data_IF_773699991166
#
_entry.id   IF_773699991166
#
_cell.length_a   1.000
_cell.length_b   1.000
_cell.length_c   1.000
_cell.angle_alpha   90.00
_cell.angle_beta   90.00
_cell.angle_gamma   90.00
#
_symmetry.space_group_name_H-M   'P 1'
#
loop_
_entity.id
_entity.type
_entity.pdbx_description
1 polymer ?
#
# COMPACT_ATOMS: atom_id res chain seq x y z
N UNK A 1 8.46 31.95 8.70
CA UNK A 1 7.71 31.36 7.56
C UNK A 1 8.71 31.30 6.45
N UNK A 2 8.54 32.89 5.96
CA UNK A 2 9.52 33.22 5.15
C UNK A 2 11.15 32.17 5.08
N UNK A 3 11.85 32.51 6.53
CA UNK A 3 13.10 31.96 6.94
C UNK A 3 13.05 30.33 6.54
N UNK A 4 12.06 30.01 6.93
CA UNK A 4 12.05 28.57 7.03
C UNK A 4 11.79 27.65 5.26
N UNK A 5 11.12 28.45 4.66
CA UNK A 5 10.85 28.35 3.11
C UNK A 5 12.24 28.64 2.43
N UNK A 6 12.98 29.68 2.78
CA UNK A 6 14.41 29.98 2.46
C UNK A 6 15.61 28.78 2.40
N UNK A 7 15.39 28.17 4.01
CA UNK A 7 16.30 27.66 4.38
C UNK A 7 15.82 25.88 3.87
N UNK A 8 14.61 25.21 3.34
CA UNK A 8 14.00 24.23 2.43
C UNK A 8 14.60 24.57 1.12
N UNK A 9 14.73 25.72 0.57
CA UNK A 9 15.01 25.78 -0.98
C UNK A 9 16.60 26.01 -0.88
N UNK A 10 16.98 26.56 0.19
CA UNK A 10 18.80 26.09 0.29
C UNK A 10 18.63 24.63 0.49
N UNK A 11 18.43 23.60 1.08
CA UNK A 11 18.46 22.35 1.37
C UNK A 11 18.26 21.84 0.00
N UNK A 12 17.07 22.38 -1.04
CA UNK A 12 16.72 21.56 -2.49
C UNK A 12 17.60 21.55 -3.25
N UNK A 13 18.39 22.40 -3.56
CA UNK A 13 19.40 23.27 -3.93
C UNK A 13 20.72 22.46 -3.82
N UNK A 14 20.75 22.44 -2.61
CA UNK A 14 22.47 21.70 -1.91
C UNK A 14 22.30 20.08 -2.09
N UNK A 15 20.90 19.58 -2.15
CA UNK A 15 20.60 17.94 -1.87
C UNK A 15 19.61 17.74 -2.94
N UNK A 16 19.81 18.16 -4.12
CA UNK A 16 18.97 18.01 -5.25
C UNK A 16 18.66 16.42 -5.91
N UNK A 17 19.92 16.06 -5.75
CA UNK A 17 20.26 14.67 -5.49
C UNK A 17 19.53 13.63 -4.94
N UNK A 18 19.33 13.58 -3.68
CA UNK A 18 18.33 13.33 -2.60
C UNK A 18 17.17 12.98 -3.24
N UNK A 19 16.31 14.38 -3.21
CA UNK A 19 15.34 14.60 -3.45
C UNK A 19 15.10 13.98 -4.92
N UNK A 20 15.65 14.04 -6.24
CA UNK A 20 15.46 13.28 -7.50
C UNK A 20 15.01 11.61 -7.11
N UNK A 21 16.56 10.85 -6.17
CA UNK A 21 16.55 9.61 -6.05
C UNK A 21 14.78 9.50 -4.72
N UNK A 22 14.80 10.09 -4.24
CA UNK A 22 13.16 10.02 -3.62
C UNK A 22 12.17 9.89 -4.23
N UNK A 23 11.91 11.37 -5.66
CA UNK A 23 11.05 11.21 -6.47
C UNK A 23 11.13 9.28 -7.21
N UNK A 24 12.30 9.18 -8.05
CA UNK A 24 12.00 7.98 -8.49
C UNK A 24 11.75 7.19 -7.88
N UNK A 25 11.84 6.75 -6.62
CA UNK A 25 11.90 5.42 -5.30
C UNK A 25 10.19 5.37 -5.78
N UNK A 26 9.59 6.97 -5.10
CA UNK A 26 8.22 6.88 -4.99
C UNK A 26 7.20 6.61 -6.00
N UNK A 27 8.08 7.35 -7.44
CA UNK A 27 7.13 6.86 -8.96
C UNK A 27 7.64 5.37 -9.10
N UNK A 28 8.61 5.22 -9.14
CA UNK A 28 8.88 3.14 -9.06
C UNK A 28 8.21 2.56 -8.61
N UNK A 29 8.16 2.80 -7.08
CA UNK A 29 7.59 1.94 -5.84
C UNK A 29 6.21 2.30 -6.66
N UNK A 30 5.38 3.27 -6.43
CA UNK A 30 4.06 3.19 -6.92
C UNK A 30 3.41 2.25 -8.60
N UNK A 31 4.36 2.56 -9.27
CA UNK A 31 4.38 1.86 -10.61
C UNK A 31 4.38 0.36 -10.08
N UNK A 32 5.51 -0.49 -9.62
CA UNK A 32 6.09 -1.64 -9.19
C UNK A 32 5.03 -1.87 -8.49
N UNK A 33 4.49 -1.68 -7.63
CA UNK A 33 2.99 -1.74 -6.47
C UNK A 33 2.00 -2.17 -7.51
N UNK A 34 1.80 -1.27 -8.51
CA UNK A 34 0.85 -1.47 -8.92
C UNK A 34 0.20 -2.65 -10.25
N UNK A 35 1.88 -2.65 -10.49
CA UNK A 35 2.41 -3.89 -11.44
C UNK A 35 1.95 -5.37 -10.80
N UNK A 36 2.70 -5.38 -9.41
CA UNK A 36 1.98 -6.66 -8.82
C UNK A 36 0.66 -6.75 -8.52
N UNK A 37 0.06 -5.77 -7.97
CA UNK A 37 -1.84 -5.74 -8.22
C UNK A 37 -2.30 -6.04 -9.70
N UNK A 38 -2.12 -6.13 -10.56
CA UNK A 38 -2.29 -6.22 -11.89
C UNK A 38 -2.26 -7.60 -12.33
N UNK A 39 -0.66 -8.71 -11.89
CA UNK A 39 -0.17 -9.31 -11.75
C UNK A 39 -1.06 -10.54 -10.92
N UNK A 40 -1.53 -10.03 -9.40
CA UNK A 40 -1.96 -11.01 -8.72
C UNK A 40 -3.57 -10.92 -8.88
N UNK A 41 -4.28 -10.32 -9.08
CA UNK A 41 -5.57 -10.49 -9.45
C UNK A 41 -6.30 -11.51 -10.25
N UNK A 42 -5.67 -11.78 -11.68
CA UNK A 42 -5.94 -12.96 -12.44
C UNK A 42 -5.21 -14.29 -12.03
N UNK A 43 -4.80 -14.41 -11.14
CA UNK A 43 -4.06 -15.55 -9.91
C UNK A 43 -5.74 -16.46 -9.87
N UNK A 44 -6.33 -16.10 -8.90
CA UNK A 44 -7.63 -16.20 -8.47
C UNK A 44 -7.42 -17.16 -7.24
N UNK A 45 -6.21 -16.81 -6.54
CA UNK A 45 -5.63 -17.66 -5.12
C UNK A 45 -6.03 -16.73 -4.09
N UNK A 46 -7.26 -16.20 -4.28
CA UNK A 46 -7.91 -15.12 -3.21
C UNK A 46 -7.35 -13.81 -2.93
N UNK A 47 -7.77 -13.12 -2.22
CA UNK A 47 -7.87 -11.55 -2.70
C UNK A 47 -6.69 -11.05 -1.09
N UNK A 48 -6.42 -9.38 -2.10
CA UNK A 48 -5.68 -8.92 -0.63
C UNK A 48 -6.82 -8.35 0.53
N UNK A 49 -6.02 -8.54 1.61
CA UNK A 49 -6.76 -7.81 2.62
C UNK A 49 -7.55 -7.46 2.87
N UNK A 50 -7.46 -5.87 2.26
CA UNK A 50 -8.23 -4.97 1.86
C UNK A 50 -9.48 -5.25 0.87
N UNK A 51 -8.90 -5.76 -0.03
CA UNK A 51 -10.31 -6.73 -0.62
C UNK A 51 -10.64 -6.90 -0.53
N UNK A 52 -10.49 -8.44 0.65
CA UNK A 52 -11.16 -9.03 1.43
C UNK A 52 -12.17 -8.19 1.97
N UNK A 53 -11.58 -7.28 2.79
CA UNK A 53 -12.75 -6.42 3.42
C UNK A 53 -13.73 -5.97 2.81
N UNK A 54 -13.08 -4.80 1.56
CA UNK A 54 -14.34 -4.37 1.01
C UNK A 54 -14.97 -5.57 0.59
N UNK A 55 -14.96 -6.66 -0.13
CA UNK A 55 -15.73 -7.65 -0.68
C UNK A 55 -16.55 -7.79 0.06
N UNK A 56 -16.33 -8.27 1.36
CA UNK A 56 -16.96 -8.84 2.32
C UNK A 56 -18.14 -7.59 2.92
N UNK A 57 -17.37 -6.20 3.13
CA UNK A 57 -18.63 -4.92 3.56
C UNK A 57 -19.48 -4.96 1.93
N UNK A 58 -19.26 -4.74 1.05
CA UNK A 58 -19.84 -4.53 -0.32
C UNK A 58 -21.45 -6.12 -0.31
N UNK A 59 -20.80 -7.22 -0.06
CA UNK A 59 -21.81 -8.41 -0.01
C UNK A 59 -22.80 -8.23 1.56
N UNK A 60 -22.47 -7.87 2.48
CA UNK A 60 -23.37 -7.44 3.34
C UNK A 60 -24.18 -6.03 3.31
N UNK A 61 -23.56 -5.25 2.81
CA UNK A 61 -24.52 -3.86 1.94
C UNK A 61 -25.48 -4.30 1.33
N UNK A 62 -25.19 -5.28 -0.09
CA UNK A 62 -26.19 -5.52 -0.59
C UNK A 62 -26.63 -6.51 -0.42
N UNK A 63 -26.86 -7.24 0.81
CA UNK A 63 -27.64 -8.92 1.03
C UNK A 63 -27.80 -9.56 -0.49
N UNK A 64 -26.69 -9.64 -0.61
CA UNK A 64 -26.17 -10.87 -1.86
C UNK A 64 -25.19 -11.23 -2.13
N UNK A 65 -24.62 -12.56 -2.65
CA UNK A 65 -23.11 -12.83 -3.18
C UNK A 65 -23.63 -12.46 -4.59
N UNK A 66 -22.01 -11.06 -4.97
CA UNK A 66 -22.49 -11.12 -6.59
C UNK A 66 -20.83 -11.50 -7.25
N UNK A 67 -21.57 -12.48 -8.18
CA UNK A 67 -20.47 -12.90 -9.04
C UNK A 67 -19.90 -11.04 -10.37
N UNK A 68 -18.94 -11.42 -10.89
CA UNK A 68 -17.76 -9.73 -11.02
C UNK A 68 -18.74 -9.21 -12.02
N UNK A 69 -19.56 -8.32 -11.95
CA UNK A 69 -20.40 -7.72 -12.82
C UNK A 69 -20.43 -5.87 -12.66
N UNK A 70 -20.69 -5.19 -13.71
CA UNK A 70 -20.99 -3.79 -13.80
C UNK A 70 -21.33 -3.32 -12.50
N UNK A 71 -21.79 -3.51 -11.87
CA UNK A 71 -23.02 -3.34 -10.69
C UNK A 71 -21.50 -3.06 -9.25
N UNK A 72 -21.08 -4.54 -9.35
CA UNK A 72 -19.93 -4.95 -8.18
C UNK A 72 -19.00 -3.81 -8.28
N UNK A 73 -18.43 -3.10 -9.74
CA UNK A 73 -17.17 -2.59 -10.27
C UNK A 73 -17.87 -1.03 -9.66
N UNK A 74 -18.94 -0.57 -9.74
CA UNK A 74 -19.15 0.61 -9.15
C UNK A 74 -19.25 0.92 -7.30
N UNK A 75 -19.83 -0.47 -6.90
CA UNK A 75 -19.55 0.00 -5.72
C UNK A 75 -18.26 -0.37 -5.05
N UNK A 76 -17.57 -1.43 -5.51
CA UNK A 76 -16.25 -2.03 -4.98
C UNK A 76 -15.39 -0.41 -5.38
N UNK A 77 -15.15 0.20 -6.54
CA UNK A 77 -14.59 1.33 -6.33
C UNK A 77 -14.87 2.56 -5.30
N UNK A 78 -16.19 2.47 -4.85
CA UNK A 78 -16.70 3.99 -3.76
C UNK A 78 -16.26 3.00 -2.80
N UNK A 79 -16.60 1.54 -2.22
CA UNK A 79 -16.09 1.46 -1.00
C UNK A 79 -14.28 1.32 -0.82
N UNK A 80 -13.70 1.15 -2.10
CA UNK A 80 -12.40 1.35 -1.69
C UNK A 80 -11.15 2.48 -1.52
N UNK A 81 -12.54 3.59 -2.55
CA UNK A 81 -12.59 4.93 -2.21
C UNK A 81 -12.65 5.45 -0.58
N UNK A 82 -13.63 4.98 0.13
CA UNK A 82 -13.63 4.47 1.32
C UNK A 82 -13.31 4.38 2.59
N UNK A 83 -12.69 3.19 1.97
CA UNK A 83 -11.67 2.58 2.89
C UNK A 83 -10.24 3.44 3.13
N UNK A 84 -10.03 3.86 1.57
CA UNK A 84 -8.46 4.80 1.80
C UNK A 84 -8.81 6.27 2.12
N UNK A 85 -10.31 6.80 2.34
CA UNK A 85 -10.36 7.83 3.40
C UNK A 85 -10.21 8.07 4.21
N UNK A 86 -10.91 6.64 4.84
CA UNK A 86 -10.93 6.22 6.50
C UNK A 86 -9.70 5.87 6.65
N UNK A 87 -8.81 5.55 6.15
CA UNK A 87 -7.12 5.36 6.56
C UNK A 87 -6.12 6.27 6.19
N UNK A 88 -6.88 6.93 5.71
CA UNK A 88 -5.98 8.37 5.70
C UNK A 88 -6.41 9.58 6.96
N UNK A 89 -7.71 9.14 7.42
CA UNK A 89 -8.71 9.72 8.71
C UNK A 89 -7.57 9.69 10.00
N UNK A 90 -7.19 7.59 10.04
CA UNK A 90 -6.78 7.41 11.20
C UNK A 90 -5.44 7.63 10.89
N UNK A 91 -4.64 7.89 9.73
CA UNK A 91 -3.29 8.23 9.52
C UNK A 91 -3.03 9.71 10.13
N UNK A 92 -3.60 10.38 9.52
CA UNK A 92 -4.31 11.96 10.50
C UNK A 92 -3.81 12.31 11.90
N UNK A 93 -5.05 11.14 12.53
CA UNK A 93 -5.02 11.03 13.64
C UNK A 93 -3.85 10.49 14.41
N UNK A 94 -3.16 9.52 14.04
CA UNK A 94 -2.08 9.10 14.94
C UNK A 94 -0.63 10.12 14.29
N UNK A 95 -0.60 10.50 13.64
CA UNK A 95 0.23 11.80 13.20
C UNK A 95 0.59 12.95 13.21
N UNK A 96 -1.36 13.49 14.15
CA UNK A 96 -1.34 14.63 14.76
C UNK A 96 -0.94 14.33 16.25
N UNK A 97 -1.46 13.51 16.94
CA UNK A 97 -1.16 12.75 18.49
C UNK A 97 0.61 13.20 18.33
N UNK A 98 1.51 12.01 17.36
CA UNK A 98 3.00 11.96 17.32
C UNK A 98 3.59 13.51 17.05
N UNK A 99 3.00 14.16 16.53
CA UNK A 99 3.05 15.93 16.36
C UNK A 99 2.93 16.78 17.35
N UNK A 100 1.82 16.65 18.13
CA UNK A 100 1.40 17.39 19.18
C UNK A 100 2.31 16.80 20.65
N UNK A 101 2.85 15.64 20.81
CA UNK A 101 3.83 15.51 21.63
C UNK A 101 4.89 15.63 21.66
N UNK A 102 5.26 16.06 20.23
CA UNK A 102 6.74 16.54 19.64
C UNK A 102 6.94 17.97 20.07
N UNK A 103 5.63 18.46 19.68
CA UNK A 103 5.30 20.11 19.63
C UNK A 103 5.48 20.29 20.92
N UNK A 104 4.66 19.11 22.28
CA UNK A 104 5.06 19.82 23.44
C UNK A 104 6.31 19.41 24.28
N UNK A 105 7.29 18.77 23.65
CA UNK A 105 8.35 18.69 24.05
C UNK A 105 9.45 19.79 23.30
N UNK A 106 9.26 20.36 21.96
CA UNK A 106 10.31 21.13 20.95
C UNK A 106 10.12 22.30 21.51
N UNK A 107 8.68 22.69 21.84
CA UNK A 107 8.18 24.07 21.37
C UNK A 107 8.18 24.41 19.56
N UNK A 108 8.62 23.67 18.80
CA UNK A 108 9.01 24.49 17.73
C UNK A 108 7.83 24.40 16.51
N UNK A 109 7.23 25.38 15.93
CA UNK A 109 5.74 25.51 15.08
C UNK A 109 6.45 24.76 13.74
N UNK A 110 7.26 24.58 13.18
CA UNK A 110 7.99 24.11 12.08
C UNK A 110 7.64 22.27 11.99
N UNK A 111 7.21 22.07 13.10
CA UNK A 111 6.79 20.44 13.58
C UNK A 111 5.12 20.29 12.76
N UNK A 112 4.62 21.39 12.57
CA UNK A 112 3.40 20.91 11.92
C UNK A 112 3.66 21.01 9.86
N UNK A 113 4.38 20.82 9.88
CA UNK A 113 4.76 21.35 8.23
C UNK A 113 4.70 19.86 7.77
N UNK A 114 5.89 19.05 8.19
CA UNK A 114 6.19 17.53 7.68
C UNK A 114 4.79 17.04 7.83
N UNK A 115 3.76 17.21 9.41
CA UNK A 115 2.58 16.98 9.24
C UNK A 115 1.45 16.96 8.10
N UNK A 116 1.37 18.21 8.23
CA UNK A 116 0.16 18.86 7.07
C UNK A 116 0.81 18.17 5.37
N UNK A 117 2.12 18.39 5.22
CA UNK A 117 2.59 17.79 3.57
C UNK A 117 2.15 16.43 3.92
N UNK A 118 2.33 15.52 4.61
CA UNK A 118 2.00 14.31 4.64
C UNK A 118 0.25 13.69 4.43
N UNK A 119 -0.47 14.74 4.97
CA UNK A 119 -1.92 14.64 4.95
C UNK A 119 -2.29 14.71 3.34
N UNK A 120 -1.82 16.14 3.23
CA UNK A 120 -2.03 16.55 1.52
C UNK A 120 -1.38 15.89 0.25
N UNK A 121 0.11 15.18 1.04
CA UNK A 121 0.49 14.21 -0.36
C UNK A 121 -0.51 12.77 -0.41
N UNK A 122 -0.91 12.29 1.13
CA UNK A 122 -1.70 10.69 1.27
C UNK A 122 -3.36 11.66 0.54
N UNK A 123 -3.35 12.47 0.70
CA UNK A 123 -5.08 12.75 0.05
C UNK A 123 -4.93 12.59 -1.96
N UNK A 124 -3.60 13.06 -2.14
CA UNK A 124 -3.43 13.51 -3.01
C UNK A 124 -3.06 11.86 -4.38
N UNK A 125 -2.68 10.99 -3.34
CA UNK A 125 -2.27 9.95 -3.52
C UNK A 125 -3.26 8.43 -3.56
N UNK A 126 -4.30 8.83 -2.40
CA UNK A 126 -5.30 8.41 -2.67
C UNK A 126 -6.43 8.79 -3.90
N UNK A 127 -6.31 9.38 -4.42
CA UNK A 127 -7.38 9.46 -6.15
C UNK A 127 -6.34 9.53 -7.28
N UNK A 128 -5.14 9.66 -6.99
CA UNK A 128 -3.72 9.53 -8.52
C UNK A 128 -3.90 7.82 -8.35
N UNK A 129 -3.04 7.35 -7.26
CA UNK A 129 -3.14 5.72 -7.01
C UNK A 129 -3.74 4.45 -7.93
N UNK A 130 -5.46 4.86 -7.79
CA UNK A 130 -5.73 3.97 -8.56
C UNK A 130 -6.00 4.37 -10.43
N UNK A 131 -5.34 5.40 -10.62
CA UNK A 131 -5.15 5.33 -12.25
C UNK A 131 -3.85 4.45 -12.31
N UNK A 132 -2.67 4.76 -11.78
CA UNK A 132 -1.61 3.60 -11.62
C UNK A 132 -1.82 2.12 -11.99
N UNK A 133 -3.13 2.08 -10.75
CA UNK A 133 -3.67 0.14 -11.39
C UNK A 133 -4.18 0.37 -12.69
N UNK A 134 -5.00 0.88 -13.03
CA UNK A 134 -5.84 1.13 -14.05
C UNK A 134 -4.76 0.60 -15.26
N UNK A 135 -4.12 1.69 -15.11
CA UNK A 135 -2.77 1.82 -17.05
C UNK A 135 -2.32 -0.01 -17.04
N UNK A 136 -2.07 -0.49 -15.71
CA UNK A 136 -1.27 -2.13 -15.91
C UNK A 136 -2.79 -2.88 -16.36
N UNK A 137 -4.07 -3.23 -15.71
CA UNK A 137 -5.11 -3.53 -16.24
C UNK A 137 -5.74 -3.32 -17.68
N UNK A 138 -5.50 -1.94 -17.91
CA UNK A 138 -6.17 -1.65 -19.24
C UNK A 138 -5.58 -0.89 -20.16
N UNK A 139 -4.29 -0.82 -20.49
CA UNK A 139 -3.44 0.13 -20.58
C UNK A 139 -4.08 0.81 -22.34
N UNK A 140 -3.87 2.21 -22.11
CA UNK A 140 -4.90 3.02 -23.74
C UNK A 140 -6.30 2.60 -23.60
N UNK A 141 -6.94 1.99 -22.38
CA UNK A 141 -8.73 1.52 -22.25
C UNK A 141 -9.13 0.37 -23.42
N UNK A 142 -7.86 -0.27 -24.01
CA UNK A 142 -8.26 -1.79 -24.68
C UNK A 142 -8.54 -2.68 -24.32
N UNK A 143 -9.64 -3.40 -23.55
CA UNK A 143 -10.01 -4.45 -22.58
C UNK A 143 -9.06 -5.15 -23.11
N UNK A 144 -8.51 -5.91 -22.74
CA UNK A 144 -7.68 -7.64 -23.15
C UNK A 144 -6.14 -7.29 -23.46
N UNK A 145 -5.75 -6.25 -23.37
CA UNK A 145 -4.18 -6.14 -24.13
C UNK A 145 -3.54 -5.68 -22.42
N UNK A 146 -3.89 -5.43 -21.36
CA UNK A 146 -3.49 -5.62 -20.25
C UNK A 146 -2.39 -6.51 -19.50
N UNK A 147 -1.86 -6.50 -17.93
CA UNK A 147 -1.24 -7.66 -17.41
C UNK A 147 -2.07 -8.37 -17.52
N UNK A 148 -3.30 -7.77 -17.09
CA UNK A 148 -4.47 -8.24 -15.95
C UNK A 148 -5.14 -10.02 -17.34
N UNK A 149 -4.70 -9.38 -18.70
CA UNK A 149 -5.58 -10.63 -19.77
C UNK A 149 -4.01 -11.41 -19.86
N UNK A 150 -2.66 -10.49 -19.98
CA UNK A 150 -2.15 -12.04 -20.06
C UNK A 150 -1.63 -13.18 -19.26
N UNK A 151 -2.40 -13.14 -17.88
CA UNK A 151 -2.19 -14.07 -16.42
C UNK A 151 -2.71 -15.07 -17.36
N UNK A 152 -4.21 -15.19 -17.30
CA UNK A 152 -5.58 -16.19 -18.21
C UNK A 152 -4.61 -17.16 -18.98
N UNK A 153 -4.61 -16.12 -20.23
CA UNK A 153 -3.72 -16.79 -21.64
C UNK A 153 -2.35 -17.90 -21.19
N UNK A 154 -1.09 -16.99 -20.26
CA UNK A 154 -0.49 -18.20 -20.21
C UNK A 154 -0.71 -19.22 -19.42
N UNK A 155 -1.72 -18.94 -18.13
CA UNK A 155 -2.00 -20.29 -17.70
C UNK A 155 -2.43 -21.10 -18.03
N UNK A 156 -3.82 -21.13 -19.49
CA UNK A 156 -3.96 -21.72 -20.22
C UNK A 156 -3.15 -22.27 -21.56
N UNK A 157 -2.39 -21.84 -21.72
CA UNK A 157 -0.84 -22.16 -22.54
C UNK A 157 0.37 -23.10 -21.25
N UNK A 158 0.34 -23.01 -20.75
CA UNK A 158 1.30 -23.72 -19.60
C UNK A 158 0.22 -25.16 -19.02
N UNK A 159 -1.18 -25.01 -18.84
CA UNK A 159 -2.12 -26.25 -18.49
C UNK A 159 -1.70 -27.26 -20.23
N UNK A 160 -1.65 -26.72 -21.17
CA UNK A 160 -1.54 -26.91 -22.61
C UNK A 160 -0.30 -27.82 -23.01
N UNK A 161 1.30 -27.66 -22.07
CA UNK A 161 1.94 -27.98 -21.69
C UNK A 161 2.20 -29.03 -20.82
N UNK A 162 1.13 -29.47 -19.87
CA UNK A 162 1.54 -30.89 -19.20
C UNK A 162 1.65 -30.29 -17.72
N UNK A 163 1.73 -28.49 -17.33
CA UNK A 163 1.64 -28.45 -15.87
C UNK A 163 0.43 -27.67 -15.73
N UNK A 164 -0.01 -27.92 -14.40
CA UNK A 164 -1.11 -28.13 -13.21
C UNK A 164 -1.37 -26.53 -13.38
N UNK A 165 -2.39 -26.15 -13.81
CA UNK A 165 -3.02 -24.74 -14.04
C UNK A 165 -3.33 -24.09 -12.95
N UNK A 166 -3.13 -25.48 -11.69
CA UNK A 166 -3.03 -24.00 -10.52
C UNK A 166 -1.93 -23.98 -9.79
N UNK A 167 -1.20 -24.91 -9.96
CA UNK A 167 0.34 -24.74 -9.86
C UNK A 167 1.17 -23.77 -9.84
N UNK A 168 0.75 -23.68 -11.67
CA UNK A 168 1.35 -21.89 -12.78
C UNK A 168 0.60 -20.60 -12.07
N UNK A 169 -0.75 -20.89 -11.29
CA UNK A 169 -1.18 -19.57 -10.58
C UNK A 169 -0.59 -19.26 -9.36
N UNK A 170 -0.24 -20.55 -8.96
CA UNK A 170 0.22 -20.61 -7.30
C UNK A 170 2.13 -19.76 -7.46
N UNK A 171 2.59 -20.38 -8.02
CA UNK A 171 3.98 -19.88 -8.74
C UNK A 171 4.12 -18.19 -9.14
N UNK A 172 2.99 -17.51 -10.28
CA UNK A 172 2.75 -16.60 -10.62
C UNK A 172 2.48 -15.43 -9.40
N UNK A 173 1.11 -16.33 -8.44
CA UNK A 173 0.86 -15.42 -7.07
C UNK A 173 2.10 -15.08 -6.43
N UNK A 174 2.73 -16.07 -6.05
CA UNK A 174 4.25 -15.56 -5.39
C UNK A 174 5.03 -14.80 -5.84
N UNK A 175 5.46 -14.55 -7.48
CA UNK A 175 6.19 -13.78 -7.96
C UNK A 175 5.12 -12.18 -7.41
N UNK A 176 4.33 -12.37 -8.22
CA UNK A 176 3.32 -10.80 -8.31
C UNK A 176 3.29 -9.89 -6.44
N UNK A 177 3.07 -11.31 -5.90
CA UNK A 177 3.26 -11.00 -3.97
C UNK A 177 4.58 -10.17 -4.15
N UNK A 178 5.46 -10.81 -4.39
CA UNK A 178 7.79 -10.20 -4.23
C UNK A 178 7.47 -9.11 -4.63
N UNK A 179 6.99 -8.69 -6.34
CA UNK A 179 6.85 -7.54 -6.68
C UNK A 179 6.43 -6.48 -6.53
N UNK A 180 5.06 -6.99 -5.61
CA UNK A 180 4.08 -6.10 -4.83
C UNK A 180 5.14 -5.76 -3.44
N UNK A 181 6.14 -6.58 -2.89
CA UNK A 181 6.05 -6.04 -1.63
C UNK A 181 7.84 -5.23 -2.05
N UNK A 182 7.89 -5.24 -3.39
CA UNK A 182 9.53 -4.70 -3.19
C UNK A 182 8.60 -3.30 -3.86
N UNK A 183 8.05 -3.22 -4.58
CA UNK A 183 7.37 -2.06 -4.85
C UNK A 183 7.00 -0.94 -3.52
N UNK A 184 6.07 -1.37 -2.70
CA UNK A 184 5.96 -0.76 -1.04
C UNK A 184 7.56 -0.68 -0.81
N UNK A 185 8.30 -1.16 -0.71
CA UNK A 185 9.89 -1.28 0.16
C UNK A 185 10.30 -0.28 -0.75
N UNK A 186 10.44 0.45 -2.45
CA UNK A 186 10.88 1.67 -3.11
C UNK A 186 9.82 2.78 -2.49
N UNK A 187 8.69 2.66 -2.08
CA UNK A 187 7.67 3.66 -2.11
C UNK A 187 7.69 4.04 -0.35
N UNK A 188 8.03 3.05 0.27
CA UNK A 188 8.36 3.57 1.88
C UNK A 188 9.56 4.03 1.91
N UNK A 189 10.45 3.48 1.26
CA UNK A 189 12.26 4.33 1.14
C UNK A 189 11.75 5.27 1.33
N UNK A 190 11.06 5.95 -0.19
CA UNK A 190 10.96 7.57 -0.78
C UNK A 190 10.81 8.53 0.55
N UNK A 191 10.16 7.98 1.79
CA UNK A 191 9.92 9.25 2.26
C UNK A 191 9.31 10.31 2.32
N UNK A 192 8.57 10.34 1.24
CA UNK A 192 7.61 11.51 0.77
C UNK A 192 6.44 11.47 0.80
N UNK A 193 5.92 10.74 0.41
CA UNK A 193 4.63 10.41 0.19
C UNK A 193 3.65 8.86 0.43
N UNK A 194 4.04 8.33 1.63
CA UNK A 194 3.66 7.18 1.60
C UNK A 194 2.44 6.73 1.41
N UNK A 195 1.47 7.47 1.12
CA UNK A 195 0.09 6.89 0.54
C UNK A 195 -0.65 6.45 2.04
N UNK A 196 -2.25 7.07 1.75
CA UNK A 196 -2.41 6.18 3.08
C UNK A 196 -3.04 5.91 4.18
N UNK A 197 -2.44 4.28 2.91
CA UNK A 197 -2.20 2.82 4.21
C UNK A 197 -0.91 3.04 4.30
N UNK A 198 0.38 3.31 3.95
CA UNK A 198 1.46 3.24 4.10
C UNK A 198 1.64 3.85 5.37
N UNK A 199 1.29 5.64 5.21
CA UNK A 199 1.08 6.26 6.28
C UNK A 199 0.78 5.92 7.45
N UNK A 200 -0.92 4.90 7.61
CA UNK A 200 -0.85 4.42 9.07
C UNK A 200 -0.25 3.76 9.49
N UNK A 201 0.74 2.94 9.18
CA UNK A 201 1.36 1.68 9.14
C UNK A 201 3.00 2.59 9.86
N UNK A 202 3.47 3.30 9.02
CA UNK A 202 4.76 4.49 9.32
C UNK A 202 4.41 5.39 10.51
N UNK A 203 2.92 6.00 10.63
CA UNK A 203 2.94 6.94 11.99
C UNK A 203 2.60 5.67 13.01
N UNK A 204 2.50 5.24 12.73
CA UNK A 204 1.35 3.72 14.08
C UNK A 204 3.43 3.35 14.76
N UNK A 205 3.89 2.78 13.43
CA UNK A 205 5.49 2.56 13.90
C UNK A 205 5.77 3.96 14.89
N UNK A 206 5.80 4.90 14.49
CA UNK A 206 6.12 6.11 15.22
C UNK A 206 5.02 6.30 16.79
N UNK A 207 4.18 6.09 16.65
CA UNK A 207 3.34 6.30 17.99
C UNK A 207 3.88 5.08 18.84
N UNK A 208 4.06 3.96 18.78
CA UNK A 208 4.63 2.48 19.28
C UNK A 208 5.67 1.81 19.33
N UNK A 209 6.60 2.97 18.87
CA UNK A 209 7.99 2.39 18.82
C UNK A 209 8.22 1.10 18.42
N UNK A 210 7.58 0.03 17.77
CA UNK A 210 7.23 -1.06 17.28
C UNK A 210 8.17 -1.02 16.09
N UNK A 211 8.58 -2.27 15.61
CA UNK A 211 9.58 -1.99 13.59
C UNK A 211 8.06 -2.12 12.64
N UNK A 212 8.51 -1.65 11.69
CA UNK A 212 7.79 -1.88 10.47
C UNK A 212 7.24 -2.62 10.05
N UNK A 213 7.37 -3.71 10.55
CA UNK A 213 7.03 -5.45 9.94
C UNK A 213 5.35 -5.68 11.01
N UNK A 214 5.83 -4.96 12.41
CA UNK A 214 4.37 -5.61 13.30
C UNK A 214 3.88 -4.37 13.35
N UNK A 215 3.94 -3.33 13.27
CA UNK A 215 3.41 -2.35 12.74
C UNK A 215 2.16 -2.37 11.59
N UNK A 216 2.46 -3.20 10.61
CA UNK A 216 1.97 -3.66 9.23
C UNK A 216 0.89 -4.72 9.40
N UNK A 217 1.44 -5.75 10.27
CA UNK A 217 0.46 -6.88 10.59
C UNK A 217 -0.49 -6.18 11.35
N UNK A 218 -0.21 -5.35 12.24
CA UNK A 218 -1.28 -5.04 13.18
C UNK A 218 -2.62 -4.08 12.70
N UNK A 219 -1.75 -3.28 11.84
CA UNK A 219 -3.22 -2.51 10.61
C UNK A 219 -3.90 -3.69 9.97
N UNK A 220 -2.95 -4.14 9.22
CA UNK A 220 -3.61 -5.29 8.19
C UNK A 220 -4.46 -6.21 9.34
N UNK A 221 -4.02 -6.63 10.55
CA UNK A 221 -5.40 -7.22 11.94
C UNK A 221 -6.42 -6.25 11.66
N UNK A 222 -6.46 -5.06 11.90
CA UNK A 222 -7.47 -4.53 12.33
C UNK A 222 -8.64 -3.95 11.09
N UNK A 223 -7.73 -4.26 9.56
CA UNK A 223 -8.72 -3.95 8.86
C UNK A 223 -9.22 -5.49 8.31
N UNK A 224 -8.90 -6.80 8.73
CA UNK A 224 -9.39 -7.71 8.74
C UNK A 224 -10.16 -8.48 10.09
N UNK A 225 -10.12 -8.20 11.00
CA UNK A 225 -10.30 -8.71 12.04
C UNK A 225 -12.46 -8.22 11.51
N UNK A 226 -12.80 -7.00 11.60
CA UNK A 226 -13.98 -6.62 10.93
C UNK A 226 -14.80 -7.71 10.22
N UNK A 227 -13.68 -7.73 8.87
CA UNK A 227 -14.35 -8.12 7.84
C UNK A 227 -14.54 -9.90 7.86
N UNK A 228 -13.45 -10.70 9.10
CA UNK A 228 -13.76 -11.77 9.45
C UNK A 228 -15.52 -12.09 10.06
N UNK A 229 -15.37 -10.88 11.30
CA UNK A 229 -16.97 -10.62 11.88
C UNK A 229 -18.31 -10.57 10.59
N UNK A 230 -17.96 -9.39 9.65
CA UNK A 230 -19.05 -9.36 8.41
C UNK A 230 -19.29 -10.00 7.58
N UNK A 231 -18.24 -11.19 7.05
CA UNK A 231 -18.83 -12.50 6.44
C UNK A 231 -19.61 -13.40 6.92
N UNK A 232 -19.98 -13.65 8.34
CA UNK A 232 -21.00 -14.61 8.94
C UNK A 232 -22.53 -13.67 8.62
N UNK A 233 -22.37 -12.22 8.33
CA UNK A 233 -23.43 -11.44 8.02
C UNK A 233 -24.16 -11.19 6.78
N UNK A 234 -23.60 -12.30 5.43
CA UNK A 234 -23.57 -11.92 4.33
C UNK A 234 -25.05 -13.31 4.37
N UNK A 235 -25.85 -13.11 3.61
CA UNK A 235 -27.30 -14.14 3.68
C UNK A 235 -26.40 -15.15 2.56
N UNK A 236 -27.07 -16.12 2.93
CA UNK A 236 -27.08 -17.38 1.76
C UNK A 236 -27.97 -16.88 0.72
N UNK A 237 -27.23 -16.77 -0.81
CA UNK A 237 -27.95 -16.66 -1.85
C UNK A 237 -27.47 -17.04 -2.97
N UNK A 238 -28.28 -17.42 -4.00
CA UNK A 238 -27.75 -18.40 -5.17
C UNK A 238 -26.76 -19.97 -4.79
N UNK A 239 -27.48 -20.72 -4.02
CA UNK A 239 -26.33 -21.53 -2.94
C UNK A 239 -25.20 -21.24 -2.08
N UNK A 240 -24.96 -20.11 -2.29
CA UNK A 240 -23.33 -19.56 -1.49
C UNK A 240 -23.78 -19.12 0.07
N UNK A 241 -23.23 -20.39 0.67
CA UNK A 241 -22.88 -19.82 2.17
C UNK A 241 -22.34 -18.59 2.63
N UNK A 242 -21.93 -17.98 3.61
CA UNK A 242 -21.15 -17.28 4.61
C UNK A 242 -20.09 -18.03 4.43
N UNK A 243 -20.06 -19.46 4.86
CA UNK A 243 -18.61 -20.01 4.67
C UNK A 243 -17.90 -20.27 3.50
N UNK A 244 -18.72 -20.30 2.19
CA UNK A 244 -18.03 -20.53 0.79
C UNK A 244 -17.51 -18.89 0.40
N UNK A 245 -18.39 -18.07 0.85
CA UNK A 245 -17.85 -16.77 0.62
C UNK A 245 -16.62 -16.42 1.44
N UNK A 246 -16.46 -16.78 2.99
CA UNK A 246 -15.18 -16.60 3.75
C UNK A 246 -14.06 -17.62 2.74
N UNK A 247 -14.12 -18.72 2.65
CA UNK A 247 -13.18 -19.63 1.71
C UNK A 247 -13.16 -19.10 0.87
N UNK A 248 -13.53 -18.74 -0.10
CA UNK A 248 -13.62 -17.81 -1.53
C UNK A 248 -12.52 -17.04 -1.76
N UNK A 249 -12.90 -16.02 -0.87
CA UNK A 249 -12.28 -14.96 -0.32
C UNK A 249 -10.82 -14.60 0.45
N UNK A 250 -10.80 -15.12 1.52
CA UNK A 250 -10.42 -15.09 2.68
C UNK A 250 -9.03 -16.81 2.21
N UNK A 251 -8.32 -16.33 2.35
CA UNK A 251 -6.97 -17.65 1.20
C UNK A 251 -5.47 -17.57 1.35
N UNK A 252 -5.01 -18.23 1.01
CA UNK A 252 -3.53 -18.24 1.53
C UNK A 252 -2.86 -16.86 1.12
N UNK A 253 -3.51 -16.49 -0.24
CA UNK A 253 -3.17 -15.02 -0.61
C UNK A 253 -3.24 -13.90 0.52
N UNK A 254 -4.40 -13.92 0.78
CA UNK A 254 -5.02 -12.80 2.30
C UNK A 254 -4.22 -12.97 3.51
N UNK A 255 -4.07 -14.58 4.02
CA UNK A 255 -3.21 -14.49 4.66
C UNK A 255 -1.43 -14.22 4.69
N UNK A 256 -1.06 -14.12 3.35
CA UNK A 256 0.06 -14.31 2.84
C UNK A 256 0.00 -12.00 3.20
N UNK A 257 -0.66 -11.76 2.89
CA UNK A 257 -0.83 -10.35 2.65
C UNK A 257 -0.91 -9.67 4.31
N UNK A 258 -1.30 -10.57 5.09
CA UNK A 258 -1.69 -10.19 6.64
C UNK A 258 -0.36 -10.35 7.28
N UNK A 259 0.10 -11.50 7.32
CA UNK A 259 1.30 -11.77 8.02
C UNK A 259 2.66 -11.73 7.05
N UNK A 260 2.75 -11.91 6.15
CA UNK A 260 4.25 -11.93 5.25
C UNK A 260 4.81 -11.23 4.82
N UNK A 261 3.59 -10.17 4.78
CA UNK A 261 3.71 -8.68 3.62
C UNK A 261 4.95 -7.85 4.73
N UNK A 262 4.73 -7.76 5.96
CA UNK A 262 4.99 -6.54 6.49
C UNK A 262 6.32 -7.36 6.62
N UNK A 263 7.12 -8.38 6.95
CA UNK A 263 8.36 -9.15 7.06
C UNK A 263 9.21 -8.64 5.70
N UNK A 264 8.60 -9.18 5.03
CA UNK A 264 9.42 -9.41 3.63
C UNK A 264 9.64 -7.42 3.12
N UNK A 265 8.83 -6.88 3.18
CA UNK A 265 8.98 -5.38 2.68
C UNK A 265 9.69 -4.71 3.83
N UNK A 266 9.74 -4.76 5.27
CA UNK A 266 10.92 -4.69 6.09
C UNK A 266 12.43 -5.22 5.44
N UNK A 267 12.53 -6.55 5.47
CA UNK A 267 13.70 -6.93 5.01
C UNK A 267 14.03 -6.05 3.90
N UNK A 268 13.29 -6.08 2.94
CA UNK A 268 13.72 -5.29 1.54
C UNK A 268 13.99 -3.75 1.85
N UNK A 269 12.71 -3.14 2.45
CA UNK A 269 13.47 -1.87 2.72
C UNK A 269 15.31 -1.54 3.58
N UNK A 270 15.49 -2.30 4.60
CA UNK A 270 17.04 -3.10 5.04
C UNK A 270 17.69 -3.32 4.09
N UNK A 271 17.82 -3.85 3.07
CA UNK A 271 18.55 -4.79 2.41
C UNK A 271 18.79 -3.00 1.00
N UNK A 272 18.05 -2.61 0.82
CA UNK A 272 17.78 -1.28 -0.17
C UNK A 272 18.79 -0.08 0.99
N UNK A 273 18.23 -0.20 2.09
CA UNK A 273 19.04 1.21 2.75
C UNK A 273 20.88 0.36 3.10
N UNK A 274 21.07 -0.47 2.45
CA UNK A 274 22.03 -0.59 2.58
C UNK A 274 23.12 -0.20 1.18
N UNK A 275 22.67 -0.04 0.13
CA UNK A 275 22.84 0.57 -0.67
C UNK A 275 23.36 2.03 -0.73
N UNK A 276 25.14 2.10 -0.86
CA UNK A 276 25.27 3.78 -0.33
C UNK A 276 24.68 4.59 -1.51
N UNK A 277 24.31 4.54 -2.61
CA UNK A 277 23.53 5.24 -3.11
C UNK A 277 21.73 5.57 -2.52
N UNK A 278 21.33 4.98 -1.84
CA UNK A 278 20.10 4.96 -1.45
C UNK A 278 20.07 5.10 0.24
N UNK A 279 21.47 5.02 0.85
CA UNK A 279 21.54 5.65 2.46
C UNK A 279 21.60 7.08 1.94
N UNK A 280 20.30 7.77 2.92
CA UNK A 280 20.44 9.44 2.41
C UNK A 280 21.08 10.37 3.79
N UNK A 281 21.09 9.55 5.08
CA UNK A 281 22.21 10.13 5.97
C UNK A 281 23.34 10.13 5.60
N UNK A 282 23.82 9.16 4.46
CA UNK A 282 25.63 9.71 3.91
C UNK A 282 25.70 10.07 2.88
N UNK A 283 24.46 10.79 2.09
CA UNK A 283 24.45 11.60 0.69
C UNK A 283 24.05 12.97 1.37
N UNK A 284 23.29 13.32 2.43
CA UNK A 284 23.70 14.35 2.90
C UNK A 284 24.67 15.58 2.69
N UNK A 285 24.94 16.79 2.26
CA UNK A 285 26.11 17.29 2.37
C UNK A 285 26.27 17.86 3.85
N UNK A 286 27.90 17.39 4.47
CA UNK A 286 27.57 18.04 5.77
C UNK A 286 27.56 19.93 6.30
N UNK A 287 27.33 20.64 5.40
CA UNK A 287 27.18 21.78 5.54
C UNK A 287 25.86 22.38 6.34
N UNK A 288 25.12 21.48 6.55
CA UNK A 288 23.79 21.21 7.13
C UNK A 288 23.80 20.35 8.41
N UNK A 289 24.81 19.74 8.74
CA UNK A 289 24.58 18.33 9.95
C UNK A 289 24.68 19.38 11.28
N UNK A 290 25.45 20.23 11.36
CA UNK A 290 24.91 21.85 12.65
C UNK A 290 23.67 22.29 12.57
N UNK A 291 22.63 21.89 11.94
CA UNK A 291 21.18 22.02 12.12
C UNK A 291 20.48 20.79 12.80
N UNK A 292 21.39 19.59 12.32
CA UNK A 292 20.67 18.44 12.73
C UNK A 292 21.38 17.96 14.45
N UNK A 293 22.17 18.49 14.60
CA UNK A 293 23.05 18.31 15.84
C UNK A 293 22.87 18.89 17.24
N UNK A 294 22.27 20.01 16.59
CA UNK A 294 21.64 20.72 17.46
C UNK A 294 20.16 19.71 18.75
N UNK A 295 20.09 18.84 17.89
CA UNK A 295 18.40 18.30 18.45
C UNK A 295 18.86 16.97 18.57
N UNK A 296 19.46 16.08 18.96
CA UNK A 296 19.88 14.72 20.22
C UNK A 296 18.79 15.36 21.68
#
# INVERSE_FOLDING_TARGET
>A
MKDWINERLRYAKVNYEVLIIKGVLLFLGMTIMALGIALYIPTGLGKSQVDFAVFTFVYVAKGKFMSDGDAVATIYSTTLMLFYVTAMIVSAIFGLIATIREYKKNKLKAIWIPFATIVVTDLIITFVFPYFVNFFANPLGTKGLGVVGLVPKMAVWLDSLGASSQGVRSWMFVLAFIVFCFGIALWVKSTWAPGSYNSICTQFMALTKLNYSISRIICDLIIVAPAVVAVWFVPTTDGITPANSFFTNFSIATIAFVFVAGPIINIMINGIGKLKFLNFDKMIKPHMQEAETIKK
#
